data_IF_681924122573
#
_entry.id   IF_681924122573
#
_cell.length_a   1.000
_cell.length_b   1.000
_cell.length_c   1.000
_cell.angle_alpha   90.00
_cell.angle_beta   90.00
_cell.angle_gamma   90.00
#
_symmetry.space_group_name_H-M   'P 1'
#
loop_
_entity.id
_entity.type
_entity.pdbx_description
1 polymer ?
#
# COMPACT_ATOMS: atom_id res chain seq x y z
N UNK A 1 8.79 11.11 -20.57
CA UNK A 1 7.93 10.34 -19.90
C UNK A 1 7.65 10.73 -18.56
N UNK A 2 6.10 11.24 -18.30
CA UNK A 2 5.81 11.45 -17.55
C UNK A 2 6.37 11.17 -15.90
N UNK A 3 6.27 11.71 -15.18
CA UNK A 3 7.03 11.57 -14.10
C UNK A 3 6.12 11.31 -12.39
N UNK A 4 5.63 9.90 -12.42
CA UNK A 4 4.51 9.70 -11.06
C UNK A 4 4.88 10.21 -10.00
N UNK A 5 4.01 11.19 -9.80
CA UNK A 5 4.25 11.83 -8.36
C UNK A 5 3.01 11.12 -7.04
N UNK A 6 3.52 11.38 -5.76
CA UNK A 6 2.67 11.25 -4.87
C UNK A 6 1.43 11.64 -5.01
N UNK A 7 1.42 12.93 -5.26
CA UNK A 7 -0.35 13.60 -5.45
C UNK A 7 -0.96 12.70 -6.16
N UNK A 8 -0.19 12.56 -7.76
CA UNK A 8 -1.27 12.11 -8.80
C UNK A 8 -1.63 10.69 -8.48
N UNK A 9 -0.65 9.83 -8.02
CA UNK A 9 -1.11 8.31 -6.86
C UNK A 9 -1.92 8.48 -6.04
N UNK A 10 -1.97 9.06 -5.00
CA UNK A 10 -2.91 9.41 -3.87
C UNK A 10 -4.36 10.39 -4.31
N UNK A 11 -4.20 10.94 -5.50
CA UNK A 11 -5.72 11.45 -6.56
C UNK A 11 -6.42 10.55 -7.38
N UNK A 12 -5.63 9.71 -8.19
CA UNK A 12 -5.97 8.73 -9.21
C UNK A 12 -7.69 7.98 -8.79
N UNK A 13 -8.22 7.56 -9.71
CA UNK A 13 -9.36 7.04 -9.35
C UNK A 13 -9.68 5.89 -9.66
N UNK A 14 -8.83 5.00 -10.16
CA UNK A 14 -8.23 3.86 -10.93
C UNK A 14 -8.12 2.36 -9.99
N UNK A 15 -6.89 2.68 -8.91
CA UNK A 15 -5.95 1.69 -8.25
C UNK A 15 -6.25 2.15 -6.92
N UNK A 16 -6.52 0.96 -5.91
CA UNK A 16 -6.51 1.78 -4.92
C UNK A 16 -5.17 2.17 -3.81
N UNK A 17 -5.38 2.85 -3.41
CA UNK A 17 -4.00 3.40 -2.94
C UNK A 17 -4.29 3.43 -1.62
N UNK A 18 -3.09 2.57 -0.49
CA UNK A 18 -2.98 2.46 0.87
C UNK A 18 -1.75 3.18 1.17
N UNK A 19 -1.77 4.52 2.36
CA UNK A 19 -0.87 5.22 2.71
C UNK A 19 -0.67 4.95 3.97
N UNK A 20 0.30 4.72 3.98
CA UNK A 20 0.99 3.89 5.62
C UNK A 20 1.40 5.45 6.55
N UNK A 21 1.10 5.76 7.28
CA UNK A 21 1.54 6.80 7.98
C UNK A 21 2.02 6.09 9.67
N UNK A 22 3.29 6.26 9.95
CA UNK A 22 4.00 5.65 11.26
C UNK A 22 3.96 6.55 12.26
N UNK A 23 3.68 7.95 12.43
CA UNK A 23 3.19 8.52 14.01
C UNK A 23 2.16 8.28 14.76
N UNK A 24 2.34 8.31 16.39
CA UNK A 24 1.46 7.80 17.50
C UNK A 24 -0.22 8.55 16.71
N UNK A 25 -1.00 7.24 16.66
CA UNK A 25 -2.62 8.01 16.83
C UNK A 25 -2.46 8.59 15.00
N UNK A 26 -1.74 8.14 14.11
CA UNK A 26 -2.37 8.16 12.64
C UNK A 26 -2.68 6.81 12.29
N UNK A 27 -3.99 6.89 11.22
CA UNK A 27 -4.70 6.06 10.63
C UNK A 27 -4.20 5.70 9.09
N UNK A 28 -4.10 4.48 8.90
CA UNK A 28 -4.14 3.99 7.32
C UNK A 28 -5.00 5.08 6.49
N UNK A 29 -4.80 5.71 5.68
CA UNK A 29 -5.32 6.23 4.70
C UNK A 29 -5.59 5.65 3.69
N UNK A 30 -6.86 5.54 2.94
CA UNK A 30 -7.29 4.46 1.80
C UNK A 30 -8.37 5.35 1.14
N UNK A 31 -7.91 5.09 -0.63
CA UNK A 31 -8.97 5.91 -1.19
C UNK A 31 -8.48 4.43 -2.52
N UNK A 32 -9.67 3.98 -2.67
CA UNK A 32 -10.07 3.18 -3.82
C UNK A 32 -11.24 4.08 -4.74
N UNK A 33 -11.06 3.20 -6.03
CA UNK A 33 -12.42 3.11 -7.12
C UNK A 33 -13.76 3.85 -6.48
N UNK A 34 -14.46 3.88 -6.91
CA UNK A 34 -15.85 3.95 -6.21
C UNK A 34 -16.71 2.57 -6.72
N UNK A 35 -17.35 2.63 -5.50
CA UNK A 35 -18.00 1.27 -6.09
C UNK A 35 -19.38 1.77 -4.79
N UNK A 36 -20.50 0.86 -5.12
CA UNK A 36 -21.34 1.07 -4.33
C UNK A 36 -21.57 0.62 -2.58
N UNK A 37 -20.40 -0.87 -2.92
CA UNK A 37 -20.41 -1.50 -2.03
C UNK A 37 -19.13 -1.23 -0.79
N UNK A 38 -18.25 -0.36 -1.45
CA UNK A 38 -16.76 -0.42 -0.59
C UNK A 38 -16.95 0.02 0.72
N UNK A 39 -18.03 0.94 1.14
CA UNK A 39 -18.18 0.65 2.67
C UNK A 39 -18.50 -0.43 3.80
N UNK A 40 -19.26 -1.60 2.82
CA UNK A 40 -19.86 -3.30 3.32
C UNK A 40 -18.07 -4.01 2.87
N UNK A 41 -17.83 -3.91 2.06
CA UNK A 41 -16.43 -4.71 1.45
C UNK A 41 -15.07 -4.23 2.54
N UNK A 42 -15.13 -2.70 2.88
CA UNK A 42 -14.16 -2.11 3.75
C UNK A 42 -14.19 -2.53 5.33
N UNK A 43 -15.58 -2.91 5.86
CA UNK A 43 -16.37 -3.40 7.36
C UNK A 43 -15.94 -5.05 7.24
N UNK A 44 -16.28 -5.96 6.01
CA UNK A 44 -15.20 -7.66 5.85
C UNK A 44 -13.74 -7.21 6.55
N UNK A 45 -12.71 -6.37 6.69
CA UNK A 45 -11.50 -6.67 6.62
C UNK A 45 -11.06 -6.52 8.12
N UNK A 46 -12.09 -6.58 9.29
CA UNK A 46 -12.35 -6.43 10.04
C UNK A 46 -13.19 -5.86 11.13
N UNK A 47 -13.49 -5.72 13.11
CA UNK A 47 -14.32 -5.74 13.04
C UNK A 47 -14.45 -4.31 14.06
N UNK A 48 -13.70 -3.73 13.48
CA UNK A 48 -13.59 -2.28 13.84
C UNK A 48 -14.38 -0.99 12.61
N UNK A 49 -15.52 -0.40 12.94
CA UNK A 49 -16.17 0.47 12.11
C UNK A 49 -14.83 1.20 11.23
N UNK A 50 -14.80 1.35 9.43
CA UNK A 50 -13.89 1.97 9.19
C UNK A 50 -14.84 3.49 8.92
N UNK A 51 -13.89 4.62 8.66
CA UNK A 51 -14.44 5.71 8.83
C UNK A 51 -14.12 6.63 7.47
N UNK A 52 -15.09 7.00 6.68
CA UNK A 52 -15.00 7.86 5.80
C UNK A 52 -14.71 9.56 6.15
N UNK A 53 -13.83 10.43 5.70
CA UNK A 53 -13.82 11.53 5.68
C UNK A 53 -14.05 12.51 4.52
N UNK A 54 -15.17 12.86 4.79
CA UNK A 54 -15.60 13.69 3.62
C UNK A 54 -15.15 14.74 3.23
N UNK A 55 -14.37 15.66 3.81
CA UNK A 55 -13.31 16.98 3.89
C UNK A 55 -12.37 16.06 2.72
N UNK A 56 -11.98 15.27 3.19
CA UNK A 56 -10.04 14.63 2.16
C UNK A 56 -10.73 13.90 1.23
N UNK A 57 -12.26 13.01 1.31
CA UNK A 57 -12.41 12.28 0.19
C UNK A 57 -11.43 10.66 0.59
N UNK A 58 -11.41 10.06 1.83
CA UNK A 58 -10.91 9.36 2.32
C UNK A 58 -11.03 8.59 2.76
N UNK A 59 -10.81 7.27 3.10
CA UNK A 59 -11.37 5.90 4.04
C UNK A 59 -9.86 6.36 5.21
N UNK A 60 -10.12 6.45 6.56
CA UNK A 60 -9.36 6.16 7.97
C UNK A 60 -10.12 4.38 8.17
N UNK A 61 -8.54 4.12 8.22
CA UNK A 61 -8.52 2.41 8.77
C UNK A 61 -7.76 2.07 9.64
N UNK A 62 -8.32 1.42 10.87
CA UNK A 62 -6.70 0.87 11.63
C UNK A 62 -5.65 0.35 10.80
N UNK A 63 -4.37 1.01 11.46
CA UNK A 63 -3.28 0.21 10.91
C UNK A 63 -2.58 -1.19 11.11
N UNK A 64 -3.22 -1.74 12.10
CA UNK A 64 -3.02 -3.09 11.63
C UNK A 64 -4.00 -3.87 10.47
N UNK A 65 -4.95 -3.01 9.96
CA UNK A 65 -5.29 -3.78 8.99
C UNK A 65 -4.32 -3.24 7.25
N UNK A 66 -3.73 -2.69 7.05
CA UNK A 66 -3.00 -2.78 6.14
C UNK A 66 -2.21 -4.33 5.49
N UNK A 67 -2.08 -5.38 6.27
CA UNK A 67 -1.56 -6.45 5.08
C UNK A 67 -3.35 -6.88 4.80
N UNK A 68 -3.83 -6.94 5.36
CA UNK A 68 -5.41 -7.49 5.16
C UNK A 68 -6.18 -6.54 4.04
N UNK A 69 -5.69 -5.20 4.05
CA UNK A 69 -6.00 -4.14 2.88
C UNK A 69 -5.31 -4.43 1.39
N UNK A 70 -4.06 -4.67 1.84
CA UNK A 70 -3.44 -5.28 0.67
C UNK A 70 -3.45 -5.99 -0.06
N UNK A 71 -3.70 -7.34 0.20
CA UNK A 71 -4.10 -8.73 0.09
C UNK A 71 -5.62 -8.70 -0.78
N UNK A 72 -6.54 -7.86 0.13
CA UNK A 72 -7.97 -8.31 -0.31
C UNK A 72 -8.52 -7.20 -1.85
N UNK A 73 -7.33 -5.98 -1.77
CA UNK A 73 -7.40 -4.90 -2.87
C UNK A 73 -6.67 -6.04 -4.06
N UNK A 74 -5.83 -6.61 -3.88
CA UNK A 74 -5.07 -7.31 -4.95
C UNK A 74 -5.82 -8.43 -4.95
N UNK A 75 -6.84 -9.15 -4.68
CA UNK A 75 -7.79 -10.19 -4.90
C UNK A 75 -8.88 -9.55 -5.80
N UNK A 76 -9.53 -8.32 -5.13
CA UNK A 76 -10.88 -7.64 -5.86
C UNK A 76 -10.33 -6.62 -7.15
N UNK A 77 -9.27 -5.85 -7.03
CA UNK A 77 -8.66 -5.03 -8.44
C UNK A 77 -7.66 -5.16 -9.05
N UNK A 78 -7.13 -6.69 -8.56
CA UNK A 78 -5.56 -6.83 -9.35
C UNK A 78 -4.54 -5.95 -9.07
N UNK A 79 -4.73 -4.99 -8.57
CA UNK A 79 -4.08 -3.92 -7.79
C UNK A 79 -3.63 -3.00 -6.95
N UNK A 80 -2.33 -2.59 -6.36
CA UNK A 80 -2.85 -1.56 -5.17
C UNK A 80 -1.37 -0.43 -5.45
N UNK A 81 -1.80 0.46 -4.99
CA UNK A 81 -0.84 1.42 -4.71
C UNK A 81 -0.27 1.50 -3.30
N UNK A 82 0.86 1.48 -2.78
CA UNK A 82 1.47 1.79 -1.55
C UNK A 82 2.01 2.77 -1.03
N UNK A 83 1.78 4.02 -0.57
CA UNK A 83 2.42 5.15 0.12
C UNK A 83 3.44 4.31 1.23
N UNK A 84 4.66 4.72 1.49
CA UNK A 84 4.80 4.41 2.75
C UNK A 84 6.14 5.18 2.74
N UNK A 85 6.61 5.23 4.62
CA UNK A 85 7.72 5.69 4.64
C UNK A 85 8.91 5.15 4.20
N UNK A 86 9.81 6.06 3.35
CA UNK A 86 11.16 5.67 3.14
C UNK A 86 11.99 5.81 4.13
N UNK A 87 13.37 5.00 3.92
CA UNK A 87 15.04 5.45 4.68
C UNK A 87 15.78 4.92 3.73
N UNK A 88 16.45 5.91 3.60
CA UNK A 88 17.50 5.55 2.53
C UNK A 88 18.72 5.12 2.80
N UNK A 89 19.42 5.00 4.53
CA UNK A 89 19.94 4.53 4.70
C UNK A 89 19.84 2.99 5.46
N UNK A 90 18.38 2.98 5.34
CA UNK A 90 17.69 1.42 5.73
C UNK A 90 17.95 0.64 4.60
N UNK A 91 19.18 -0.36 5.04
CA UNK A 91 19.04 -1.48 3.71
C UNK A 91 18.18 -2.75 4.25
N UNK A 92 18.00 -3.46 2.85
CA UNK A 92 16.83 -4.64 2.85
C UNK A 92 17.77 -5.37 3.88
N UNK A 93 17.06 -5.67 5.07
CA UNK A 93 17.26 -6.94 5.93
C UNK A 93 16.93 -8.06 5.70
N UNK A 94 17.49 -9.15 5.90
CA UNK A 94 16.53 -11.00 6.00
C UNK A 94 16.18 -11.01 6.69
N UNK A 95 15.00 -9.93 7.72
CA UNK A 95 14.10 -10.17 7.72
C UNK A 95 12.74 -9.75 6.96
N UNK A 96 13.51 -8.34 6.55
CA UNK A 96 12.53 -7.67 5.26
C UNK A 96 11.93 -9.00 3.96
N UNK A 97 13.17 -9.65 3.79
CA UNK A 97 13.63 -10.79 2.60
C UNK A 97 12.55 -11.79 2.76
N UNK A 98 12.48 -12.17 4.33
CA UNK A 98 11.49 -13.15 4.47
C UNK A 98 10.41 -12.61 5.41
N UNK A 99 10.25 -11.22 4.67
CA UNK A 99 8.86 -10.77 5.63
C UNK A 99 7.38 -11.68 4.52
N UNK A 100 6.48 -12.07 5.63
CA UNK A 100 5.48 -12.76 5.00
C UNK A 100 4.51 -11.48 5.01
N UNK A 101 4.21 -10.35 5.74
CA UNK A 101 3.27 -9.34 5.39
C UNK A 101 3.72 -8.00 4.37
N UNK A 102 3.10 -7.23 4.40
CA UNK A 102 3.58 -6.22 3.37
C UNK A 102 4.19 -4.99 3.60
N UNK A 103 4.15 -4.65 4.76
CA UNK A 103 5.56 -4.28 5.57
C UNK A 103 6.56 -3.44 5.27
N UNK A 104 6.94 -2.37 4.75
CA UNK A 104 8.29 -2.42 4.17
C UNK A 104 8.79 -0.50 3.95
N UNK A 105 10.26 -0.47 4.86
CA UNK A 105 10.35 1.18 4.62
C UNK A 105 12.24 0.83 4.20
N UNK A 106 12.40 -0.41 3.55
CA UNK A 106 13.83 -0.22 3.08
C UNK A 106 14.29 0.83 1.59
N UNK A 107 15.99 0.98 1.76
CA UNK A 107 15.75 1.83 0.60
C UNK A 107 15.66 1.03 -0.69
N UNK A 108 15.49 -0.42 -0.77
CA UNK A 108 15.19 -1.46 -1.93
C UNK A 108 13.56 -0.91 -2.40
N UNK A 109 13.03 -0.67 -1.61
CA UNK A 109 11.33 0.00 -2.14
C UNK A 109 10.41 -1.12 -2.01
N UNK A 110 10.72 -2.42 -1.41
CA UNK A 110 10.23 -3.34 -1.37
C UNK A 110 10.97 -4.75 -2.80
N UNK A 111 11.54 -3.98 -3.87
CA UNK A 111 12.45 -5.26 -4.73
C UNK A 111 12.68 -6.63 -4.19
N UNK A 112 13.28 -6.73 -2.89
CA UNK A 112 14.08 -8.13 -2.34
C UNK A 112 12.99 -8.37 -1.39
N UNK A 113 11.50 -7.57 -1.05
CA UNK A 113 10.53 -8.17 0.09
C UNK A 113 9.82 -9.33 0.22
N UNK A 114 10.12 -10.25 0.67
CA UNK A 114 9.37 -11.60 0.70
C UNK A 114 10.01 -12.59 -0.25
N UNK A 115 11.31 -12.43 -0.72
CA UNK A 115 11.92 -13.01 -1.42
C UNK A 115 11.99 -14.37 -1.16
N UNK A 116 12.55 -15.05 0.55
CA UNK A 116 13.39 -15.86 0.97
C UNK A 116 12.23 -17.01 1.15
N UNK A 117 11.18 -17.80 0.23
CA UNK A 117 10.74 -18.73 0.18
C UNK A 117 9.47 -18.90 -0.58
N UNK A 118 9.95 -19.69 -2.04
CA UNK A 118 9.05 -20.26 -2.94
C UNK A 118 7.80 -19.36 -3.67
N UNK A 119 8.49 -17.81 -4.00
CA UNK A 119 7.63 -17.18 -4.75
C UNK A 119 6.66 -16.22 -4.28
N UNK A 120 7.10 -14.87 -4.28
CA UNK A 120 6.27 -13.81 -3.94
C UNK A 120 5.03 -13.71 -4.59
N UNK A 121 3.60 -14.18 -4.30
CA UNK A 121 2.29 -13.72 -4.22
C UNK A 121 1.71 -12.62 -5.39
N UNK A 122 2.77 -11.51 -5.00
CA UNK A 122 2.64 -11.08 -6.45
C UNK A 122 3.89 -9.55 -6.99
N UNK A 123 3.50 -8.94 -7.74
CA UNK A 123 5.08 -8.36 -8.45
C UNK A 123 4.96 -6.92 -7.90
N UNK A 124 6.04 -6.33 -7.73
CA UNK A 124 6.15 -4.92 -7.62
C UNK A 124 6.53 -4.40 -9.06
N UNK A 125 5.66 -3.68 -9.72
CA UNK A 125 5.80 -3.28 -11.33
C UNK A 125 6.11 -1.78 -11.04
N UNK A 126 6.10 -0.71 -10.54
CA UNK A 126 6.79 0.80 -10.38
C UNK A 126 7.00 0.89 -8.75
N UNK A 127 8.21 1.25 -8.88
CA UNK A 127 8.89 1.93 -7.90
C UNK A 127 9.26 3.75 -8.06
N UNK A 128 9.14 4.47 -6.77
CA UNK A 128 9.81 5.29 -6.75
C UNK A 128 10.00 6.31 -5.29
N UNK A 129 11.20 6.88 -4.88
CA UNK A 129 10.79 7.92 -3.77
C UNK A 129 10.74 9.05 -4.12
N UNK A 130 9.80 9.71 -3.26
CA UNK A 130 10.17 11.18 -2.73
C UNK A 130 10.09 11.79 -1.63
N UNK A 131 10.16 13.39 -1.36
CA UNK A 131 9.98 13.97 -0.26
C UNK A 131 8.44 14.55 -0.44
N UNK A 132 8.04 14.22 0.67
CA UNK A 132 6.34 14.91 1.14
C UNK A 132 6.76 15.17 2.68
N UNK A 133 6.29 17.21 2.13
CA UNK A 133 7.00 17.93 3.18
C UNK A 133 8.02 17.33 3.69
N UNK A 134 8.55 16.95 5.02
CA UNK A 134 9.78 16.84 6.12
C UNK A 134 9.97 15.30 6.04
N UNK A 135 8.76 14.39 5.18
CA UNK A 135 8.84 13.08 5.66
C UNK A 135 9.25 12.19 4.10
N UNK A 136 10.67 11.30 4.10
CA UNK A 136 10.79 10.36 2.48
C UNK A 136 9.63 9.57 2.72
N UNK A 137 9.02 9.41 1.85
CA UNK A 137 8.14 8.54 1.20
C UNK A 137 8.38 8.02 -0.17
N UNK A 138 8.25 6.14 -0.05
CA UNK A 138 8.55 5.32 -1.41
C UNK A 138 6.69 5.14 -2.05
N UNK A 139 6.48 5.13 -2.83
CA UNK A 139 5.55 4.53 -3.58
C UNK A 139 6.32 3.55 -4.22
N UNK A 140 5.27 2.35 -4.06
CA UNK A 140 5.34 0.55 -5.01
C UNK A 140 3.99 0.65 -5.41
N UNK A 141 3.83 0.03 -6.82
CA UNK A 141 2.84 -1.14 -7.19
C UNK A 141 2.42 -2.33 -7.12
N UNK A 142 2.03 -2.63 -6.34
CA UNK A 142 1.80 -4.26 -6.55
C UNK A 142 0.94 -4.80 -6.96
N UNK A 143 1.04 -5.86 -7.93
CA UNK A 143 0.18 -6.51 -9.26
C UNK A 143 -0.16 -8.10 -8.75
N UNK A 144 -1.42 -8.27 -8.60
CA UNK A 144 -1.81 -9.47 -8.46
C UNK A 144 -1.03 -10.87 -9.61
N UNK A 145 -0.43 -11.59 -9.31
CA UNK A 145 0.48 -12.79 -10.39
C UNK A 145 -0.87 -13.28 -10.97
N UNK A 146 -0.81 -13.06 -12.36
CA UNK A 146 -1.99 -13.99 -12.99
C UNK A 146 -1.40 -15.06 -12.96
N UNK A 147 -2.37 -16.44 -12.37
CA UNK A 147 -1.74 -17.64 -12.39
C UNK A 147 -2.13 -17.91 -13.83
N UNK A 148 -0.58 -18.55 -14.55
CA UNK A 148 -0.39 -18.70 -16.02
C UNK A 148 -2.12 -19.95 -15.93
N UNK A 149 -2.70 -20.19 -16.82
CA UNK A 149 -3.82 -21.29 -16.66
C UNK A 149 -3.46 -22.68 -17.00
#
# INVERSE_FOLDING_TARGET
MNRLTVDHIWNQQRIPVAWRKTGKGEKLLARLPYAADNKAWLGSLGRVRPVWNRTQHQWELPKAWFNTFVDKSLARFGSVYIIQPYREQEKCSPACQNATGHECQCSCMGEHHGAGNDGSWFEVSDTFATRWGREEIACRLLSALRKAG
#
